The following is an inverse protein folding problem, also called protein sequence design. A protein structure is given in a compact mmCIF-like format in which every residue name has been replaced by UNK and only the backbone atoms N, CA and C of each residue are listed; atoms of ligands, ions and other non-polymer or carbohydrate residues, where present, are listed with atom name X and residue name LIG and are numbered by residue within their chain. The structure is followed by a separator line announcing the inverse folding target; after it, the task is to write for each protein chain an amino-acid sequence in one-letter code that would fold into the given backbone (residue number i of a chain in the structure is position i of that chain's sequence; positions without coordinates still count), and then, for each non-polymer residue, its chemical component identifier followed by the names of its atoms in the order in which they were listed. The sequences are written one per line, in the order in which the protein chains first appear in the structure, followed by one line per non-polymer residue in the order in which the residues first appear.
data_IF_106047741170
#
_entry.id   IF_106047741170
#
_cell.length_a   1.000
_cell.length_b   1.000
_cell.length_c   1.000
_cell.angle_alpha   90.00
_cell.angle_beta   90.00
_cell.angle_gamma   90.00
#
_symmetry.space_group_name_H-M   'P 1'
#
loop_
_entity.id
_entity.type
_entity.pdbx_description
1 polymer ?
#
# COMPACT_ATOMS: atom_id res chain seq x y z
N UNK A 1 -38.11 -76.68 -20.42
CA UNK A 1 -36.97 -76.02 -21.02
C UNK A 1 -36.35 -74.66 -20.76
N UNK A 2 -35.72 -74.11 -20.02
CA UNK A 2 -34.49 -73.79 -20.21
C UNK A 2 -34.39 -72.23 -20.86
N UNK A 3 -34.10 -70.88 -20.13
CA UNK A 3 -32.63 -70.66 -19.26
C UNK A 3 -33.38 -69.43 -18.25
N UNK A 4 -32.68 -69.42 -17.10
CA UNK A 4 -32.26 -68.11 -16.21
C UNK A 4 -31.85 -67.29 -16.37
N UNK A 5 -32.03 -66.14 -16.16
CA UNK A 5 -30.99 -64.46 -15.33
C UNK A 5 -31.75 -64.13 -14.57
N UNK A 6 -31.89 -63.89 -13.08
CA UNK A 6 -32.65 -62.91 -12.34
C UNK A 6 -31.37 -61.88 -12.63
N UNK A 7 -31.86 -60.71 -13.27
CA UNK A 7 -31.01 -59.36 -13.28
C UNK A 7 -31.64 -58.26 -11.69
N UNK A 8 -31.31 -58.70 -10.27
CA UNK A 8 -31.33 -57.70 -9.41
C UNK A 8 -30.97 -56.40 -10.05
N UNK A 9 -32.21 -55.36 -10.09
CA UNK A 9 -31.92 -53.92 -10.29
C UNK A 9 -32.31 -53.67 -8.78
N UNK A 10 -30.93 -53.39 -8.13
CA UNK A 10 -31.05 -52.96 -6.97
C UNK A 10 -31.60 -51.02 -6.92
N UNK A 11 -32.36 -50.86 -6.44
CA UNK A 11 -32.92 -49.62 -6.15
C UNK A 11 -32.30 -48.44 -5.16
N UNK A 12 -31.20 -47.66 -5.65
CA UNK A 12 -29.99 -46.97 -5.41
C UNK A 12 -31.10 -45.80 -4.71
N UNK A 13 -31.59 -45.97 -3.54
CA UNK A 13 -32.67 -44.86 -3.29
C UNK A 13 -31.24 -43.47 -2.92
N UNK A 14 -30.99 -42.67 -3.60
CA UNK A 14 -30.29 -41.39 -3.44
C UNK A 14 -30.88 -40.65 -2.39
N UNK A 15 -30.88 -40.80 -1.34
CA UNK A 15 -31.08 -39.27 -0.44
C UNK A 15 -30.40 -38.07 -1.12
N UNK A 16 -31.82 -37.73 -1.70
CA UNK A 16 -31.16 -35.70 -2.16
C UNK A 16 -31.44 -35.50 -0.93
N UNK A 17 -29.24 -34.85 -0.66
CA UNK A 17 -29.58 -33.67 0.67
C UNK A 17 -29.96 -32.60 0.47
N UNK A 18 -30.87 -31.87 0.87
CA UNK A 18 -31.54 -30.73 0.06
C UNK A 18 -30.00 -30.06 0.51
N UNK A 19 -29.86 -28.97 -1.23
CA UNK A 19 -28.80 -28.92 -1.17
C UNK A 19 -29.49 -27.32 -0.72
N UNK A 20 -28.54 -26.99 0.58
CA UNK A 20 -28.63 -25.89 1.56
C UNK A 20 -27.80 -24.76 0.41
N UNK A 21 -28.62 -24.41 0.23
CA UNK A 21 -28.56 -23.01 -1.15
C UNK A 21 -28.03 -22.02 0.04
N UNK A 22 -26.49 -22.03 0.15
CA UNK A 22 -25.88 -21.41 0.47
C UNK A 22 -26.49 -20.06 0.28
N UNK A 23 -26.83 -18.98 0.97
CA UNK A 23 -27.19 -17.83 0.47
C UNK A 23 -25.96 -17.18 -0.72
N UNK A 24 -26.40 -16.61 -1.88
CA UNK A 24 -25.75 -16.14 -2.79
C UNK A 24 -25.09 -15.04 -2.32
N UNK A 25 -23.70 -15.08 -1.55
CA UNK A 25 -23.47 -13.78 -0.72
C UNK A 25 -22.46 -13.13 -1.40
N UNK A 26 -22.90 -13.11 -2.75
CA UNK A 26 -22.29 -12.03 -3.86
C UNK A 26 -22.40 -10.84 -3.33
N UNK A 27 -21.36 -10.23 -3.29
CA UNK A 27 -21.40 -8.55 -2.97
C UNK A 27 -21.31 -7.99 -5.01
N UNK A 28 -22.42 -7.03 -5.45
CA UNK A 28 -22.11 -6.76 -6.92
C UNK A 28 -20.86 -5.18 -6.95
N UNK A 29 -20.77 -5.77 -7.51
CA UNK A 29 -20.25 -3.76 -8.34
C UNK A 29 -21.21 -3.17 -9.16
N UNK A 30 -21.62 -2.28 -8.31
CA UNK A 30 -21.91 -0.69 -8.60
C UNK A 30 -21.73 -0.17 -9.37
N UNK A 31 -20.10 0.32 -9.59
CA UNK A 31 -19.37 1.24 -10.49
C UNK A 31 -18.16 0.57 -10.70
N UNK A 32 -17.54 0.51 -11.95
CA UNK A 32 -16.38 0.24 -12.10
C UNK A 32 -15.96 1.43 -13.82
N UNK A 33 -14.74 2.15 -13.40
CA UNK A 33 -14.44 2.83 -14.66
C UNK A 33 -13.04 2.33 -14.92
N UNK A 34 -12.26 2.58 -15.88
CA UNK A 34 -11.12 2.43 -15.94
C UNK A 34 -10.77 3.04 -17.47
N UNK A 35 -9.51 3.82 -17.42
CA UNK A 35 -8.77 4.78 -18.31
C UNK A 35 -7.42 4.94 -18.42
N UNK A 36 -7.37 4.47 -19.53
CA UNK A 36 -5.51 3.93 -19.75
C UNK A 36 -4.89 2.61 -19.89
N UNK A 37 -4.04 2.79 -19.56
CA UNK A 37 -2.84 3.64 -19.86
C UNK A 37 -3.19 4.72 -21.34
N UNK A 38 -2.50 5.46 -20.89
CA UNK A 38 -2.21 6.52 -21.81
C UNK A 38 -0.90 6.31 -22.15
N UNK A 39 -0.79 7.30 -23.81
CA UNK A 39 0.65 7.05 -24.19
C UNK A 39 1.94 7.59 -23.42
N UNK A 40 1.43 8.31 -22.43
CA UNK A 40 2.14 9.31 -21.22
C UNK A 40 2.27 8.41 -19.84
N UNK A 41 1.81 7.09 -19.99
CA UNK A 41 2.02 6.76 -18.68
C UNK A 41 1.00 6.74 -18.25
N UNK A 42 0.02 7.40 -17.90
CA UNK A 42 -0.88 8.01 -16.95
C UNK A 42 -2.17 7.00 -16.99
N UNK A 43 -2.79 6.79 -15.88
CA UNK A 43 -3.84 5.85 -15.70
C UNK A 43 -4.75 6.44 -14.79
N UNK A 44 -5.79 5.50 -14.96
CA UNK A 44 -7.32 6.38 -14.06
C UNK A 44 -8.01 4.94 -13.54
N UNK A 45 -8.31 4.50 -12.74
CA UNK A 45 -9.47 3.10 -12.14
C UNK A 45 -10.33 3.46 -11.26
N UNK A 46 -11.85 3.05 -10.87
CA UNK A 46 -12.22 3.44 -9.26
C UNK A 46 -13.23 2.00 -9.83
N UNK A 47 -13.58 1.62 -8.52
CA UNK A 47 -14.83 0.58 -8.62
C UNK A 47 -15.61 0.85 -7.17
N UNK A 48 -16.82 1.05 -7.27
CA UNK A 48 -17.75 0.49 -5.93
C UNK A 48 -18.54 -0.61 -6.02
N UNK A 49 -18.30 -1.04 -4.81
CA UNK A 49 -19.23 -2.29 -4.61
C UNK A 49 -20.58 -2.26 -3.57
N UNK A 50 -21.71 -2.92 -3.39
CA UNK A 50 -22.33 -3.17 -3.22
C UNK A 50 -23.02 -3.26 -1.12
N UNK A 51 -21.86 -3.56 -0.76
CA UNK A 51 -21.25 -3.29 0.56
C UNK A 51 -20.16 -1.30 0.37
N UNK A 52 -20.46 -1.06 0.07
CA UNK A 52 -20.20 0.35 -0.04
C UNK A 52 -18.69 0.32 -0.08
N UNK A 53 -17.68 -1.03 -0.41
CA UNK A 53 -16.74 -0.59 -0.58
C UNK A 53 -16.20 0.07 -1.51
N UNK A 54 -15.00 1.37 -1.79
CA UNK A 54 -14.38 2.33 -2.70
C UNK A 54 -13.24 2.08 -2.96
N UNK A 55 -12.55 1.96 -3.80
CA UNK A 55 -11.19 2.23 -4.25
C UNK A 55 -11.22 3.11 -5.57
N UNK A 56 -10.28 3.90 -5.45
CA UNK A 56 -9.83 4.30 -7.16
C UNK A 56 -8.47 4.67 -6.66
N UNK A 57 -7.88 5.02 -7.99
CA UNK A 57 -6.23 5.14 -7.87
C UNK A 57 -5.87 5.77 -9.64
N UNK A 58 -5.17 6.83 -9.67
CA UNK A 58 -4.84 7.39 -10.59
C UNK A 58 -3.45 7.45 -10.46
N UNK A 59 -2.39 6.80 -11.85
CA UNK A 59 -1.22 7.35 -11.73
C UNK A 59 -0.39 7.81 -12.77
N UNK A 60 0.57 8.37 -13.03
CA UNK A 60 1.57 9.06 -14.23
C UNK A 60 2.72 8.91 -13.63
N UNK A 61 3.33 9.39 -14.88
CA UNK A 61 5.14 8.67 -15.07
C UNK A 61 5.76 10.35 -14.64
N UNK A 62 6.51 10.24 -13.82
CA UNK A 62 7.45 11.44 -13.98
C UNK A 62 8.28 11.30 -14.53
N UNK A 63 9.03 12.43 -15.31
CA UNK A 63 10.05 12.54 -16.54
C UNK A 63 10.11 11.49 -17.37
N UNK A 64 8.50 11.03 -18.30
CA UNK A 64 8.13 10.64 -19.55
C UNK A 64 9.08 11.21 -20.36
N UNK A 65 9.81 9.77 -21.02
CA UNK A 65 9.99 10.18 -22.28
C UNK A 65 11.75 10.81 -21.70
N UNK A 66 11.95 10.39 -20.89
CA UNK A 66 13.64 10.74 -20.44
C UNK A 66 14.57 9.61 -20.53
N UNK A 67 14.35 8.52 -20.44
CA UNK A 67 14.74 6.96 -21.10
C UNK A 67 14.39 6.33 -19.63
N UNK A 68 15.02 4.88 -18.98
CA UNK A 68 14.88 4.06 -18.10
C UNK A 68 16.20 4.66 -17.13
N UNK A 69 15.40 4.93 -16.54
CA UNK A 69 16.44 5.04 -14.96
C UNK A 69 15.82 6.59 -14.38
N UNK A 70 15.42 7.44 -15.34
CA UNK A 70 14.81 8.77 -15.01
C UNK A 70 13.65 8.84 -14.57
N UNK A 71 12.70 7.98 -15.29
CA UNK A 71 11.05 7.55 -15.33
C UNK A 71 10.57 7.17 -13.70
N UNK A 72 9.98 7.71 -13.31
CA UNK A 72 9.55 7.33 -12.18
C UNK A 72 7.77 7.17 -12.28
N UNK A 73 7.48 6.06 -12.10
CA UNK A 73 6.05 5.84 -11.65
C UNK A 73 5.22 6.47 -10.50
N UNK A 74 4.30 7.45 -10.45
CA UNK A 74 3.74 7.59 -9.25
C UNK A 74 1.95 7.32 -9.74
N UNK A 75 1.74 7.00 -8.14
CA UNK A 75 0.33 6.52 -8.13
C UNK A 75 0.13 7.34 -6.85
N UNK A 76 -1.24 7.68 -6.99
CA UNK A 76 -1.63 8.08 -5.72
C UNK A 76 -3.38 7.82 -5.79
N UNK A 77 -4.18 7.44 -4.79
CA UNK A 77 -5.27 6.78 -4.75
C UNK A 77 -6.08 6.60 -3.04
N UNK A 78 -7.01 6.65 -3.06
CA UNK A 78 -7.78 6.10 -1.84
C UNK A 78 -9.05 4.96 -1.60
N UNK A 79 -8.93 4.34 -0.55
CA UNK A 79 -9.55 3.39 -0.63
C UNK A 79 -10.56 3.70 1.29
N UNK A 80 -11.88 2.61 0.32
CA UNK A 80 -12.70 3.07 1.80
C UNK A 80 -13.53 1.49 2.02
N UNK A 81 -14.48 1.72 3.10
CA UNK A 81 -15.21 0.26 3.26
C UNK A 81 -15.48 0.40 4.74
N UNK A 82 -16.60 0.27 5.24
CA UNK A 82 -17.67 -0.36 6.41
C UNK A 82 -16.90 -1.49 7.35
N UNK A 83 -16.35 -1.21 8.24
CA UNK A 83 -16.05 -2.04 9.53
C UNK A 83 -17.35 -2.73 9.96
N UNK A 84 -16.66 -4.06 10.37
CA UNK A 84 -18.41 -4.71 11.03
C UNK A 84 -18.83 -4.00 12.07
N UNK A 85 -18.43 -2.98 12.39
CA UNK A 85 -18.81 -2.59 14.00
C UNK A 85 -19.38 -1.22 13.13
N UNK A 86 -19.34 -0.73 11.80
CA UNK A 86 -20.52 0.71 11.28
C UNK A 86 -19.16 1.37 11.17
N UNK A 87 -18.43 2.00 11.98
CA UNK A 87 -17.14 2.55 11.09
C UNK A 87 -16.80 2.57 9.97
N UNK A 88 -16.54 4.16 9.04
CA UNK A 88 -16.14 4.25 7.50
C UNK A 88 -14.90 4.36 7.81
N UNK A 89 -13.92 3.64 7.61
CA UNK A 89 -12.30 3.44 7.50
C UNK A 89 -12.12 3.57 5.86
N UNK A 90 -11.02 4.54 6.19
CA UNK A 90 -10.70 5.44 5.01
C UNK A 90 -9.27 5.16 5.05
N UNK A 91 -8.75 5.20 3.39
CA UNK A 91 -7.08 5.51 3.37
C UNK A 91 -6.93 5.87 1.93
N UNK A 92 -5.83 7.19 2.05
CA UNK A 92 -5.33 7.45 1.29
C UNK A 92 -4.09 7.61 1.27
N UNK A 93 -3.58 7.39 -0.25
CA UNK A 93 -2.00 7.17 -0.59
C UNK A 93 -1.33 7.60 -1.21
N UNK A 94 0.20 8.43 -1.27
CA UNK A 94 0.97 8.54 -2.47
C UNK A 94 1.63 7.04 -2.54
N UNK A 95 2.26 6.94 -3.72
CA UNK A 95 3.37 5.85 -3.73
C UNK A 95 4.19 7.05 -5.04
N UNK A 96 5.36 6.99 -4.87
CA UNK A 96 6.15 7.58 -5.22
C UNK A 96 7.60 7.42 -5.61
N UNK A 97 8.89 7.88 -5.74
CA UNK A 97 10.04 7.51 -5.34
C UNK A 97 10.28 7.73 -3.56
N UNK A 98 9.73 8.19 -3.01
CA UNK A 98 10.10 8.08 -1.35
C UNK A 98 9.36 6.71 -1.03
N UNK A 99 8.53 5.68 -2.00
CA UNK A 99 8.14 4.59 -1.35
C UNK A 99 6.57 5.37 -1.15
N UNK A 100 5.52 3.84 -0.58
CA UNK A 100 4.24 4.42 -0.21
C UNK A 100 3.59 4.56 0.61
N UNK A 101 2.92 5.87 0.72
CA UNK A 101 3.37 6.63 2.15
C UNK A 101 1.60 6.84 1.97
N UNK A 102 0.82 5.77 2.84
CA UNK A 102 -0.34 6.03 3.64
C UNK A 102 -1.12 6.76 4.62
N UNK A 103 -2.06 7.70 4.28
CA UNK A 103 -2.96 8.34 5.46
C UNK A 103 -3.83 7.70 5.84
N UNK A 104 -4.15 7.79 7.11
CA UNK A 104 -5.58 7.33 7.28
C UNK A 104 -5.89 7.42 9.13
N UNK A 105 -7.43 7.78 9.54
CA UNK A 105 -7.33 7.90 10.99
C UNK A 105 -6.75 6.58 11.82
N UNK A 106 -7.17 5.50 11.24
CA UNK A 106 -6.89 4.38 11.55
C UNK A 106 -5.37 3.68 11.38
N UNK A 107 -4.49 4.59 11.14
CA UNK A 107 -3.20 4.46 11.23
C UNK A 107 -2.62 4.67 12.21
N UNK A 108 -1.72 3.74 12.35
CA UNK A 108 -0.73 4.03 13.94
C UNK A 108 -0.09 5.46 13.78
N UNK A 109 -0.49 6.12 14.52
CA UNK A 109 0.21 7.31 14.94
C UNK A 109 1.90 7.29 15.46
N UNK A 110 2.98 8.11 15.09
CA UNK A 110 3.88 7.78 15.15
C UNK A 110 3.85 8.93 17.11
N UNK A 111 4.57 8.10 17.88
CA UNK A 111 4.65 8.48 19.15
C UNK A 111 4.85 10.35 18.72
N UNK A 112 3.90 11.08 19.95
CA UNK A 112 4.43 12.36 20.33
C UNK A 112 5.74 12.90 20.22
N UNK A 113 6.42 13.71 19.19
CA UNK A 113 7.94 14.44 19.79
C UNK A 113 7.80 14.70 20.93
N UNK A 114 8.99 14.09 21.59
CA UNK A 114 9.94 14.54 22.93
C UNK A 114 9.42 16.06 23.42
N UNK A 115 8.99 16.37 24.17
CA UNK A 115 9.33 17.97 25.05
C UNK A 115 10.51 18.40 25.01
N UNK A 116 11.71 17.62 24.85
CA UNK A 116 12.89 18.23 24.93
C UNK A 116 13.46 18.98 22.91
N UNK A 117 13.00 17.64 22.38
CA UNK A 117 12.58 18.65 20.71
C UNK A 117 11.99 19.37 20.27
N UNK A 118 10.92 19.40 20.82
CA UNK A 118 9.76 20.63 21.02
C UNK A 118 10.41 22.15 21.14
N UNK A 119 11.11 22.19 22.43
CA UNK A 119 11.94 23.05 23.41
C UNK A 119 13.11 23.68 22.63
N UNK A 120 13.58 22.77 22.17
CA UNK A 120 14.83 22.90 20.64
C UNK A 120 14.36 23.46 19.77
N UNK A 121 13.65 22.99 18.84
CA UNK A 121 12.80 23.62 17.49
C UNK A 121 11.85 24.91 17.83
N UNK A 122 11.74 25.18 19.59
CA UNK A 122 11.09 26.52 19.76
C UNK A 122 11.94 27.51 20.00
N UNK A 123 13.16 26.85 20.41
CA UNK A 123 14.70 27.89 20.89
C UNK A 123 15.11 28.58 19.55
N UNK A 124 15.17 27.43 18.15
CA UNK A 124 15.72 27.51 17.26
C UNK A 124 14.67 28.71 16.03
N UNK A 125 13.32 28.60 16.73
CA UNK A 125 12.54 29.77 15.94
C UNK A 125 13.15 31.35 16.33
N UNK A 126 13.20 31.63 17.71
CA UNK A 126 13.35 32.30 17.88
C UNK A 126 15.05 33.13 18.02
N UNK A 127 15.94 32.30 17.46
CA UNK A 127 16.63 33.03 16.61
C UNK A 127 16.87 34.01 15.32
N UNK A 128 17.70 34.95 15.37
CA UNK A 128 17.71 35.54 14.44
C UNK A 128 18.40 34.94 13.17
N UNK A 129 17.57 35.14 12.11
CA UNK A 129 18.03 34.43 10.90
C UNK A 129 19.51 34.69 10.64
N UNK A 130 20.70 33.54 10.32
CA UNK A 130 21.67 33.03 10.48
C UNK A 130 22.15 33.94 9.10
N UNK A 131 23.12 34.81 9.48
CA UNK A 131 23.44 35.63 7.78
C UNK A 131 24.44 34.23 7.51
N UNK A 132 24.22 34.04 6.20
CA UNK A 132 25.23 33.62 5.47
C UNK A 132 25.47 31.81 5.51
N UNK A 133 24.94 30.99 4.45
CA UNK A 133 25.61 30.04 3.96
C UNK A 133 27.37 29.79 4.15
N UNK A 134 27.41 29.13 5.13
CA UNK A 134 28.67 29.05 5.49
C UNK A 134 28.56 27.28 6.04
N UNK A 135 28.50 26.58 4.76
CA UNK A 135 28.17 24.76 4.97
C UNK A 135 29.19 24.27 6.04
N UNK A 136 29.04 23.72 6.99
CA UNK A 136 30.17 23.66 8.02
C UNK A 136 30.34 22.25 7.79
N UNK A 137 31.24 21.85 6.80
CA UNK A 137 31.28 20.67 6.06
C UNK A 137 32.08 19.52 7.25
N UNK A 138 31.10 18.82 7.72
CA UNK A 138 31.66 17.95 8.90
C UNK A 138 32.23 17.28 8.26
N UNK A 139 33.56 17.20 7.52
CA UNK A 139 34.27 15.97 7.16
C UNK A 139 34.55 15.06 8.64
N UNK A 140 34.18 13.74 8.90
CA UNK A 140 34.96 12.94 9.59
C UNK A 140 36.60 13.08 9.96
N UNK A 141 36.84 13.64 10.93
CA UNK A 141 37.93 13.92 11.59
C UNK A 141 38.51 12.32 11.76
N UNK A 142 38.82 11.52 10.47
CA UNK A 142 39.72 10.32 10.72
C UNK A 142 40.93 10.75 11.72
N UNK A 143 40.78 10.66 12.73
CA UNK A 143 42.02 10.66 13.70
C UNK A 143 43.13 9.01 13.23
N UNK A 144 43.76 9.17 12.66
CA UNK A 144 44.36 7.78 11.76
C UNK A 144 45.49 7.37 13.45
N UNK A 145 45.36 6.77 13.89
CA UNK A 145 46.16 6.03 14.92
C UNK A 145 47.08 5.76 14.12
N UNK A 146 48.77 6.38 15.28
CA UNK A 146 50.28 5.96 14.91
C UNK A 146 50.08 4.57 14.96
N UNK A 147 50.30 4.38 13.45
CA UNK A 147 50.79 2.72 13.51
C UNK A 147 52.29 2.17 13.88
N UNK A 148 52.32 1.61 15.28
CA UNK A 148 53.50 0.91 15.79
C UNK A 148 54.01 -0.13 15.06
N UNK A 149 55.16 0.30 13.94
CA UNK A 149 55.61 -1.08 13.59
C UNK A 149 56.15 -2.10 14.74
N UNK A 150 55.01 -3.48 14.64
CA UNK A 150 56.20 -4.37 15.41
C UNK A 150 57.08 -4.94 14.44
N UNK A 151 58.14 -5.06 14.64
CA UNK A 151 59.61 -5.19 14.46
C UNK A 151 59.22 -6.89 13.45
N UNK A 152 59.99 -6.63 11.74
CA UNK A 152 59.78 -8.18 11.53
C UNK A 152 60.63 -9.20 12.60
N UNK A 153 59.86 -10.72 12.47
CA UNK A 153 60.46 -11.69 13.04
C UNK A 153 61.16 -12.34 11.43
#
# INVERSE_FOLDING_TARGET
MMISVFLLFLVGVYAATPQIQQPNDQIPIIRFESEGPNVDGSYKWLYETGNEINAEESGYVKNFGKGEGEEVQVAEGKFSYKSPEGDLIALTYIADENGFQPQGEHLPTPPPIPPAIQKALDYLKTLPPSAVGSATNIQPQYQASPFKPRGRF
#
